data_IF_719265798117
#
_entry.id   IF_719265798117
#
_cell.length_a   1.000
_cell.length_b   1.000
_cell.length_c   1.000
_cell.angle_alpha   90.00
_cell.angle_beta   90.00
_cell.angle_gamma   90.00
#
_symmetry.space_group_name_H-M   'P 1'
#
loop_
_entity.id
_entity.type
_entity.pdbx_description
1 polymer ?
#
# COMPACT_ATOMS: atom_id res chain seq x y z
N UNK A 1 46.02 5.83 -37.56
CA UNK A 1 44.90 6.91 -37.79
C UNK A 1 44.11 6.08 -38.77
N UNK A 2 42.69 6.11 -38.61
CA UNK A 2 41.56 6.58 -37.16
C UNK A 2 40.96 4.96 -36.77
N UNK A 3 40.41 5.12 -35.42
CA UNK A 3 39.74 4.23 -34.96
C UNK A 3 38.30 5.15 -34.47
N UNK A 4 37.28 4.23 -35.17
CA UNK A 4 35.69 4.91 -35.00
C UNK A 4 35.40 3.35 -34.72
N UNK A 5 34.68 3.25 -33.60
CA UNK A 5 33.48 2.56 -33.21
C UNK A 5 33.59 1.99 -31.93
N UNK A 6 32.74 2.31 -30.73
CA UNK A 6 31.40 2.31 -30.60
C UNK A 6 30.94 2.55 -29.13
N UNK A 7 29.77 3.15 -29.19
CA UNK A 7 28.78 2.82 -27.98
C UNK A 7 29.01 2.01 -26.87
N UNK A 8 29.21 2.19 -25.36
CA UNK A 8 29.05 1.58 -24.86
C UNK A 8 29.41 2.27 -23.06
N UNK A 9 27.91 2.94 -22.60
CA UNK A 9 27.82 3.07 -21.35
C UNK A 9 26.76 2.89 -20.84
N UNK A 10 26.38 1.84 -20.25
CA UNK A 10 25.48 1.03 -19.85
C UNK A 10 26.08 1.73 -18.03
N UNK A 11 24.98 1.92 -17.78
CA UNK A 11 24.52 2.26 -16.30
C UNK A 11 23.68 2.74 -16.14
N UNK A 12 22.64 1.91 -16.09
CA UNK A 12 21.02 1.49 -15.60
C UNK A 12 20.73 2.02 -14.01
N UNK A 13 21.10 3.68 -14.00
CA UNK A 13 20.57 4.11 -11.89
C UNK A 13 20.20 3.26 -11.15
N UNK A 14 20.16 1.76 -11.04
CA UNK A 14 19.49 1.36 -10.27
C UNK A 14 20.62 1.60 -8.83
N UNK A 15 20.40 3.30 -8.49
CA UNK A 15 20.79 3.79 -7.14
C UNK A 15 19.60 3.05 -6.02
N UNK A 16 20.23 2.83 -4.68
CA UNK A 16 19.23 2.22 -3.86
C UNK A 16 18.20 3.60 -3.35
N UNK A 17 17.44 2.76 -2.67
CA UNK A 17 16.26 3.75 -2.59
C UNK A 17 16.90 4.99 -1.86
N UNK A 18 17.02 5.93 -1.78
CA UNK A 18 17.70 6.98 -0.45
C UNK A 18 16.63 6.90 0.36
N UNK A 19 16.85 6.93 1.90
CA UNK A 19 15.53 7.25 2.77
C UNK A 19 14.32 8.26 2.52
N UNK A 20 15.14 9.46 2.04
CA UNK A 20 13.75 10.84 1.45
C UNK A 20 13.18 10.30 0.57
N UNK A 21 13.16 9.33 -0.50
CA UNK A 21 12.70 8.57 -2.26
C UNK A 21 11.81 7.37 -1.13
N UNK A 22 12.52 7.01 -0.50
CA UNK A 22 11.42 5.74 0.10
C UNK A 22 9.88 6.58 1.06
N UNK A 23 10.37 7.46 2.20
CA UNK A 23 9.80 7.60 2.64
C UNK A 23 8.42 8.92 1.92
N UNK A 24 9.21 9.68 0.62
CA UNK A 24 7.91 9.93 0.17
C UNK A 24 7.26 9.32 -0.66
N UNK A 25 7.69 7.66 -1.63
CA UNK A 25 6.97 6.97 -2.41
C UNK A 25 5.90 6.33 -1.16
N UNK A 26 6.29 6.01 0.25
CA UNK A 26 5.71 5.65 1.60
C UNK A 26 4.72 6.85 1.43
N UNK A 27 4.58 8.00 1.73
CA UNK A 27 3.38 8.66 1.63
C UNK A 27 2.76 8.67 0.67
N UNK A 28 3.16 8.48 -0.66
CA UNK A 28 1.90 8.13 -1.91
C UNK A 28 1.58 7.15 -1.91
N UNK A 29 1.75 6.40 -1.77
CA UNK A 29 1.17 4.49 -1.18
C UNK A 29 0.37 5.26 -0.41
N UNK A 30 0.62 5.58 0.83
CA UNK A 30 -0.22 5.99 2.09
C UNK A 30 -1.21 6.63 1.21
N UNK A 31 -1.18 7.79 0.65
CA UNK A 31 -2.62 8.51 -0.10
C UNK A 31 -3.64 7.86 -0.95
N UNK A 32 -2.64 6.71 -1.11
CA UNK A 32 -3.26 6.00 -2.72
C UNK A 32 -4.72 5.41 -1.64
N UNK A 33 -3.89 4.26 -0.53
CA UNK A 33 -4.68 3.49 -0.18
C UNK A 33 -5.83 4.21 0.32
N UNK A 34 -5.73 5.20 0.94
CA UNK A 34 -7.12 6.53 1.38
C UNK A 34 -7.89 6.73 0.27
N UNK A 35 -7.63 6.36 -0.73
CA UNK A 35 -8.57 6.54 -2.12
C UNK A 35 -9.39 5.41 -1.99
N UNK A 36 -9.29 4.37 -1.30
CA UNK A 36 -9.78 2.86 -1.14
C UNK A 36 -10.88 2.98 0.34
N UNK A 37 -12.21 2.85 -0.17
CA UNK A 37 -13.51 3.10 0.87
C UNK A 37 -13.70 1.68 1.13
N UNK A 38 -14.08 1.30 2.47
CA UNK A 38 -14.81 0.49 2.47
C UNK A 38 -16.81 0.32 1.88
N UNK A 39 -16.77 -0.66 1.44
CA UNK A 39 -18.36 -0.79 0.70
C UNK A 39 -19.69 -0.59 2.40
N UNK A 40 -19.21 -1.81 3.12
CA UNK A 40 -19.86 -1.45 4.21
C UNK A 40 -19.64 0.00 5.44
N UNK A 41 -19.08 0.60 5.32
CA UNK A 41 -18.46 1.72 6.13
C UNK A 41 -17.95 2.96 5.81
N UNK A 42 -18.53 3.91 5.19
CA UNK A 42 -18.01 5.28 4.70
C UNK A 42 -16.67 5.94 4.91
N UNK A 43 -15.73 5.05 5.36
CA UNK A 43 -14.48 5.65 6.18
C UNK A 43 -13.21 4.46 5.34
N UNK A 44 -12.05 5.08 4.99
CA UNK A 44 -10.79 4.57 4.55
C UNK A 44 -10.20 3.11 4.77
N UNK A 45 -9.84 2.37 4.10
CA UNK A 45 -9.05 1.49 4.97
C UNK A 45 -8.31 1.48 5.84
N UNK A 46 -7.16 2.55 5.55
CA UNK A 46 -6.56 2.70 6.48
C UNK A 46 -6.68 3.41 7.84
N UNK A 47 -7.64 4.80 7.71
CA UNK A 47 -8.19 4.97 8.74
C UNK A 47 -9.25 4.09 9.96
N UNK A 48 -9.70 3.18 8.81
CA UNK A 48 -10.63 1.77 9.76
C UNK A 48 -8.93 1.30 10.61
N UNK A 49 -7.69 0.98 9.97
CA UNK A 49 -7.15 0.39 10.62
C UNK A 49 -6.84 -0.91 10.23
N UNK A 50 -7.00 -1.14 8.76
CA UNK A 50 -7.50 -2.42 8.32
C UNK A 50 -6.08 -2.68 7.77
N UNK A 51 -4.97 -1.56 7.90
CA UNK A 51 -3.67 -1.63 7.23
C UNK A 51 -2.52 -1.83 8.51
N UNK A 52 -2.12 -3.03 8.60
CA UNK A 52 -0.92 -3.68 9.68
C UNK A 52 -0.07 -2.88 9.77
N UNK A 53 0.71 -2.79 8.03
CA UNK A 53 2.20 -2.37 7.66
C UNK A 53 2.13 -2.13 6.01
N UNK A 54 3.14 -1.47 5.64
CA UNK A 54 3.56 -0.92 4.66
C UNK A 54 4.92 -1.11 4.29
N UNK A 55 5.57 -2.01 3.76
CA UNK A 55 7.33 -2.25 3.60
C UNK A 55 7.39 -1.95 2.40
N UNK A 56 8.30 -0.99 1.92
CA UNK A 56 8.84 -0.70 0.53
C UNK A 56 9.97 -1.23 0.57
N UNK A 57 10.41 -2.13 -0.03
CA UNK A 57 11.84 -2.76 -0.35
C UNK A 57 12.69 -1.69 -1.62
N UNK A 58 14.36 -1.96 -1.41
CA UNK A 58 14.71 -0.96 -2.62
C UNK A 58 14.41 -1.47 -3.64
N UNK A 59 14.02 -2.25 -4.26
CA UNK A 59 13.50 -2.53 -5.66
C UNK A 59 12.41 -1.73 -6.26
N UNK A 60 11.69 -1.59 -5.48
CA UNK A 60 10.03 -0.52 -5.35
C UNK A 60 9.21 -1.32 -5.34
N UNK A 61 9.56 -3.00 -4.68
CA UNK A 61 8.36 -3.69 -4.64
C UNK A 61 7.97 -3.08 -2.82
N UNK A 62 6.46 -2.75 -3.02
CA UNK A 62 5.43 -2.41 -1.96
C UNK A 62 4.66 -3.64 -1.74
N UNK A 63 5.01 -4.28 -0.18
CA UNK A 63 4.58 -5.22 0.76
C UNK A 63 3.51 -4.69 1.71
N UNK A 64 2.02 -4.94 1.23
CA UNK A 64 1.19 -4.31 2.06
C UNK A 64 0.81 -5.80 2.78
N UNK A 65 0.55 -5.23 4.13
CA UNK A 65 -0.29 -6.39 5.51
C UNK A 65 -1.86 -5.90 5.40
N UNK A 66 -2.40 -6.60 5.47
CA UNK A 66 -3.76 -6.07 5.73
C UNK A 66 -4.80 -7.11 5.89
N UNK A 67 -5.69 -6.49 6.90
CA UNK A 67 -6.69 -8.00 7.11
C UNK A 67 -8.36 -6.96 7.07
N UNK A 68 -9.35 -7.62 7.16
CA UNK A 68 -10.50 -7.70 6.88
C UNK A 68 -11.45 -7.77 7.86
N UNK A 69 -12.95 -6.97 8.13
CA UNK A 69 -13.44 -6.97 9.27
C UNK A 69 -14.30 -8.44 9.10
N UNK A 70 -14.50 -9.19 7.70
CA UNK A 70 -15.02 -10.37 8.11
C UNK A 70 -14.66 -11.34 7.21
N UNK A 71 -14.41 -13.00 7.54
CA UNK A 71 -13.66 -13.55 6.21
C UNK A 71 -14.88 -14.23 5.53
N UNK A 72 -16.14 -13.77 5.15
CA UNK A 72 -17.07 -14.40 4.99
C UNK A 72 -17.78 -13.57 3.69
N UNK A 73 -17.56 -11.91 3.36
CA UNK A 73 -17.88 -10.88 2.87
C UNK A 73 -17.75 -11.41 0.67
N UNK A 74 -18.18 -11.74 0.32
CA UNK A 74 -17.97 -11.74 -1.35
C UNK A 74 -17.13 -10.72 -1.47
N UNK A 75 -17.61 -9.23 -1.22
CA UNK A 75 -17.29 -8.07 -1.43
C UNK A 75 -15.86 -7.83 -0.90
N UNK A 76 -15.35 -8.83 0.27
CA UNK A 76 -13.91 -8.62 0.98
C UNK A 76 -12.97 -9.13 0.18
N UNK A 77 -13.53 -9.85 -1.00
CA UNK A 77 -12.55 -9.94 -2.06
C UNK A 77 -11.65 -9.38 -3.21
N UNK A 78 -12.84 -7.98 -3.42
CA UNK A 78 -12.43 -7.07 -4.18
C UNK A 78 -11.70 -6.06 -3.27
N UNK A 79 -11.81 -5.50 -2.23
CA UNK A 79 -10.81 -4.47 -1.63
C UNK A 79 -9.65 -4.77 -1.49
N UNK A 80 -9.00 -6.33 -1.40
CA UNK A 80 -7.37 -6.21 -1.21
C UNK A 80 -7.02 -6.05 -2.85
N UNK A 81 -7.70 -6.49 -3.72
CA UNK A 81 -7.37 -6.21 -5.24
C UNK A 81 -7.66 -4.51 -5.92
N UNK A 82 -8.56 -3.90 -5.07
CA UNK A 82 -8.65 -2.06 -5.13
C UNK A 82 -7.23 -1.96 -4.44
N UNK A 83 -6.83 -2.09 -3.64
CA UNK A 83 -5.78 -1.58 -2.65
C UNK A 83 -4.25 -1.51 -3.40
N UNK A 84 -4.46 -3.18 -3.47
CA UNK A 84 -3.52 -4.02 -4.85
C UNK A 84 -3.06 -2.33 -6.11
N UNK A 85 -4.24 -2.59 -6.55
CA UNK A 85 -3.89 -1.93 -7.74
C UNK A 85 -4.28 -0.29 -7.82
N UNK A 86 -4.43 0.29 -6.37
CA UNK A 86 -4.66 2.17 -6.53
C UNK A 86 -2.89 1.83 -6.06
N UNK A 87 -2.32 1.40 -5.10
CA UNK A 87 -0.53 1.08 -4.71
C UNK A 87 0.40 1.14 -6.24
N UNK A 88 -0.41 0.13 -7.12
CA UNK A 88 -0.18 -0.24 -8.45
C UNK A 88 -0.19 1.12 -9.38
N UNK A 89 -0.82 2.04 -9.15
CA UNK A 89 -0.41 3.22 -9.50
C UNK A 89 0.20 4.39 -9.28
N UNK A 90 0.29 3.95 -8.41
CA UNK A 90 1.45 5.10 -7.66
C UNK A 90 3.14 5.07 -8.56
N UNK A 91 3.15 6.25 -8.82
CA UNK A 91 4.28 6.55 -9.97
C UNK A 91 5.34 6.29 -9.29
N UNK A 92 6.63 4.97 -9.74
CA UNK A 92 7.79 4.90 -8.79
C UNK A 92 7.63 3.16 -8.43
N UNK A 93 6.48 2.97 -8.03
CA UNK A 93 5.97 1.51 -7.49
C UNK A 93 6.42 0.37 -9.12
N UNK A 94 7.19 -0.31 -8.72
CA UNK A 94 7.16 -1.29 -9.96
C UNK A 94 6.58 -3.28 -9.78
N UNK A 95 6.55 -3.49 -8.01
CA UNK A 95 5.13 -4.03 -7.90
C UNK A 95 4.71 -4.12 -6.69
N UNK A 96 3.53 -4.54 -6.81
CA UNK A 96 2.89 -4.73 -5.70
C UNK A 96 2.50 -6.07 -4.75
N UNK A 97 2.50 -6.18 -3.50
CA UNK A 97 1.88 -7.53 -2.87
C UNK A 97 1.68 -7.25 -1.61
N UNK A 98 0.51 -8.00 -2.06
CA UNK A 98 -0.76 -7.68 -0.90
C UNK A 98 -0.63 -9.08 0.13
N UNK A 99 -0.38 -8.97 1.47
CA UNK A 99 -0.76 -10.09 2.12
C UNK A 99 -1.79 -10.30 3.16
N UNK A 100 -3.05 -10.66 3.07
CA UNK A 100 -4.17 -10.68 3.63
C UNK A 100 -3.91 -11.56 4.69
N UNK A 101 -3.65 -10.92 6.22
CA UNK A 101 -3.78 -12.04 7.42
C UNK A 101 -5.11 -11.86 8.04
N UNK A 102 -5.06 -12.71 8.88
CA UNK A 102 -6.03 -12.95 9.74
C UNK A 102 -6.19 -12.96 11.28
N UNK A 103 -5.07 -13.22 11.66
CA UNK A 103 -4.50 -13.24 12.92
C UNK A 103 -2.92 -11.65 13.16
N UNK A 104 -3.24 -11.22 13.90
CA UNK A 104 -4.40 -11.09 15.37
C UNK A 104 -5.61 -10.52 14.32
N UNK A 105 -6.85 -10.91 15.15
CA UNK A 105 -8.14 -10.70 14.27
C UNK A 105 -8.09 -8.82 14.65
N UNK A 106 -9.01 -8.45 13.69
CA UNK A 106 -9.49 -6.55 13.27
C UNK A 106 -10.47 -6.96 14.99
N UNK A 107 -9.93 -6.03 15.94
CA UNK A 107 -10.81 -5.52 16.73
C UNK A 107 -10.89 -3.87 17.06
N UNK A 108 -12.29 -3.55 16.93
CA UNK A 108 -13.04 -2.25 17.11
C UNK A 108 -11.95 -0.97 18.44
N UNK A 109 -11.53 -2.06 19.38
CA UNK A 109 -10.12 -1.18 19.66
C UNK A 109 -9.45 -0.18 18.68
N UNK A 110 -9.09 -0.86 17.56
CA UNK A 110 -8.17 -0.49 16.84
C UNK A 110 -8.47 0.81 16.17
N UNK A 111 -9.97 0.63 16.06
CA UNK A 111 -10.38 2.31 15.54
C UNK A 111 -10.18 3.36 16.08
N UNK A 112 -9.73 4.64 15.82
CA UNK A 112 -8.83 5.46 16.68
C UNK A 112 -10.16 6.40 16.83
N UNK A 113 -10.28 7.03 17.60
CA UNK A 113 -11.19 8.18 18.67
C UNK A 113 -12.30 8.34 17.63
N UNK A 114 -11.37 9.24 16.84
CA UNK A 114 -11.92 10.41 16.01
C UNK A 114 -13.04 9.36 14.74
N UNK A 115 -12.77 8.03 14.56
CA UNK A 115 -13.42 7.45 13.74
C UNK A 115 -14.72 6.45 14.40
N UNK A 116 -14.36 6.48 15.29
CA UNK A 116 -15.33 5.62 16.36
C UNK A 116 -16.49 6.41 16.85
N UNK A 117 -16.26 7.68 16.74
CA UNK A 117 -17.06 8.94 16.94
C UNK A 117 -18.41 9.15 15.66
N UNK A 118 -17.62 9.17 14.30
CA UNK A 118 -18.12 9.29 13.03
C UNK A 118 -19.47 7.57 12.84
N UNK A 119 -18.38 6.29 13.59
CA UNK A 119 -19.01 5.33 13.19
C UNK A 119 -20.87 4.95 14.30
N UNK A 120 -20.55 6.10 15.17
CA UNK A 120 -21.57 5.99 16.25
C UNK A 120 -21.61 5.23 17.25
N UNK A 121 -20.39 4.40 17.66
CA UNK A 121 -19.80 3.23 18.73
C UNK A 121 -19.30 3.86 19.83
N UNK A 122 -20.45 4.05 21.00
CA UNK A 122 -20.53 5.00 21.96
C UNK A 122 -20.54 3.49 23.20
#
# INVERSE_FOLDING_TARGET
MPEKIDSTQESTHDEPLNSITKALLEGEVIEAIRTVYDPELPVNVYDLGLIYGIHINQDRTVELTMTLTSPACPVAGTLPGEVEEAVRQVPGVKSTSLELVWDPPFTIDRIPEHVRLELGLF
#
